data_IF_760509452713
#
_entry.id   IF_760509452713
#
_cell.length_a   1.000
_cell.length_b   1.000
_cell.length_c   1.000
_cell.angle_alpha   90.00
_cell.angle_beta   90.00
_cell.angle_gamma   90.00
#
_symmetry.space_group_name_H-M   'P 1'
#
loop_
_entity.id
_entity.type
_entity.pdbx_description
1 polymer ?
#
# COMPACT_ATOMS: atom_id res chain seq x y z
N UNK A 1 12.78 -15.81 -5.00
CA UNK A 1 11.87 -15.14 -4.14
C UNK A 1 10.35 -14.62 -4.81
N UNK A 2 10.12 -15.37 -5.66
CA UNK A 2 8.55 -15.42 -5.92
C UNK A 2 7.30 -15.50 -5.43
N UNK A 3 7.85 -17.24 -4.87
CA UNK A 3 6.77 -18.05 -3.98
C UNK A 3 6.04 -17.25 -3.05
N UNK A 4 6.53 -16.29 -2.00
CA UNK A 4 6.26 -15.73 -1.17
C UNK A 4 5.54 -14.57 -1.58
N UNK A 5 5.49 -14.20 -2.64
CA UNK A 5 4.70 -12.93 -2.94
C UNK A 5 3.55 -13.40 -3.43
N UNK A 6 3.61 -14.31 -4.57
CA UNK A 6 2.30 -15.38 -4.90
C UNK A 6 1.58 -15.73 -3.60
N UNK A 7 2.15 -16.31 -2.37
CA UNK A 7 1.29 -17.22 -1.26
C UNK A 7 0.57 -15.58 -0.50
N UNK A 8 1.44 -14.38 -0.38
CA UNK A 8 0.95 -13.60 0.09
C UNK A 8 -0.06 -12.99 -0.50
N UNK A 9 -0.32 -12.48 -2.15
CA UNK A 9 -1.44 -12.35 -2.99
C UNK A 9 -2.45 -13.19 -2.67
N UNK A 10 -2.48 -14.01 -2.22
CA UNK A 10 -3.96 -14.82 -2.07
C UNK A 10 -5.05 -14.19 -0.69
N UNK A 11 -4.20 -13.22 0.06
CA UNK A 11 -4.79 -12.67 1.12
C UNK A 11 -5.86 -11.85 0.09
N UNK A 12 -5.60 -10.98 -0.78
CA UNK A 12 -6.45 -10.23 -1.45
C UNK A 12 -7.77 -10.98 -2.44
N UNK A 13 -7.82 -12.40 -2.41
CA UNK A 13 -8.43 -12.25 -3.16
C UNK A 13 -9.09 -13.31 -1.58
N UNK A 14 -9.50 -13.35 -0.64
CA UNK A 14 -9.95 -14.00 0.53
C UNK A 14 -11.27 -12.78 0.23
N UNK A 15 -12.50 -13.48 0.46
CA UNK A 15 -13.83 -12.79 0.72
C UNK A 15 -13.29 -12.30 2.39
N UNK A 16 -13.73 -11.13 2.50
CA UNK A 16 -13.43 -10.41 3.83
C UNK A 16 -14.72 -11.60 5.00
N UNK A 17 -13.58 -11.56 6.12
CA UNK A 17 -14.39 -12.17 7.00
C UNK A 17 -15.77 -11.25 7.96
N UNK A 18 -16.26 -11.93 8.53
CA UNK A 18 -17.73 -11.56 9.16
C UNK A 18 -17.53 -11.33 10.27
N UNK A 19 -16.40 -12.35 11.29
CA UNK A 19 -16.35 -12.59 12.29
C UNK A 19 -15.25 -11.09 12.67
N UNK A 20 -15.57 -10.57 13.77
CA UNK A 20 -14.45 -9.00 14.37
C UNK A 20 -12.99 -9.90 14.68
N UNK A 21 -12.49 -10.37 14.74
CA UNK A 21 -10.92 -11.27 15.33
C UNK A 21 -10.12 -11.19 13.53
N UNK A 22 -11.02 -12.35 13.02
CA UNK A 22 -10.84 -12.70 11.24
C UNK A 22 -10.64 -11.39 10.36
N UNK A 23 -11.50 -10.51 10.56
CA UNK A 23 -11.54 -9.23 9.78
C UNK A 23 -10.68 -8.53 10.10
N UNK A 24 -10.32 -8.47 11.29
CA UNK A 24 -9.16 -7.48 12.15
C UNK A 24 -7.64 -8.07 11.35
N UNK A 25 -7.31 -9.31 11.57
CA UNK A 25 -6.41 -9.85 10.82
C UNK A 25 -6.31 -9.82 9.03
N UNK A 26 -7.24 -9.94 8.36
CA UNK A 26 -7.41 -9.90 7.24
C UNK A 26 -6.72 -7.96 6.92
N UNK A 27 -7.51 -7.41 7.49
CA UNK A 27 -7.10 -5.93 7.34
C UNK A 27 -5.67 -5.56 7.84
N UNK A 28 -5.03 -6.21 8.60
CA UNK A 28 -3.93 -6.72 8.89
C UNK A 28 -2.60 -7.50 7.72
N UNK A 29 -3.34 -7.93 7.38
CA UNK A 29 -2.48 -9.27 6.03
C UNK A 29 -2.45 -8.04 4.34
N UNK A 30 -3.69 -7.29 4.51
CA UNK A 30 -3.53 -6.33 3.55
C UNK A 30 -2.38 -5.35 3.42
N UNK A 31 -2.32 -4.92 4.62
CA UNK A 31 -1.35 -3.91 5.23
C UNK A 31 0.26 -4.23 4.54
N UNK A 32 0.24 -5.79 5.13
CA UNK A 32 1.63 -6.26 5.01
C UNK A 32 1.48 -6.43 3.47
N UNK A 33 1.15 -7.22 2.74
CA UNK A 33 0.73 -7.47 1.48
C UNK A 33 1.26 -5.53 0.73
N UNK A 34 0.71 -4.82 1.52
CA UNK A 34 1.08 -3.52 0.74
C UNK A 34 2.70 -3.40 1.06
N UNK A 35 2.96 -3.24 2.36
CA UNK A 35 4.46 -3.23 2.35
C UNK A 35 5.56 -3.51 1.35
N UNK A 36 5.24 -4.97 0.77
CA UNK A 36 5.98 -5.91 0.27
C UNK A 36 5.62 -5.34 -1.55
N UNK A 37 4.12 -4.76 -2.06
CA UNK A 37 4.32 -4.41 -3.00
C UNK A 37 4.71 -3.25 -3.26
N UNK A 38 5.08 -2.27 -2.36
CA UNK A 38 6.01 -1.10 -2.83
C UNK A 38 7.52 -1.03 -2.81
N UNK A 39 8.01 -2.35 -2.10
CA UNK A 39 9.07 -2.65 -2.15
C UNK A 39 9.41 -3.29 -3.92
N UNK A 40 8.52 -3.94 -4.44
CA UNK A 40 8.72 -4.62 -5.69
C UNK A 40 7.86 -3.60 -7.05
N UNK A 41 7.62 -2.64 -6.63
CA UNK A 41 7.50 -1.20 -7.12
C UNK A 41 5.89 -1.54 -8.31
N UNK A 42 5.30 -2.17 -7.15
CA UNK A 42 3.61 -2.23 -7.21
C UNK A 42 2.96 -1.43 -6.48
N UNK A 43 3.40 0.01 -6.52
CA UNK A 43 3.10 1.06 -5.19
C UNK A 43 1.47 1.42 -5.42
N UNK A 44 0.71 1.64 -7.02
CA UNK A 44 -0.52 1.48 -6.93
C UNK A 44 -1.71 0.50 -6.49
N UNK A 45 -1.47 -1.05 -6.55
CA UNK A 45 -1.76 -1.95 -5.90
C UNK A 45 -1.79 -1.52 -4.54
N UNK A 46 -0.67 -1.51 -3.88
CA UNK A 46 -0.36 -1.33 -2.38
C UNK A 46 -1.29 -0.30 -1.83
N UNK A 47 -1.57 1.11 -2.56
CA UNK A 47 -2.27 2.03 -2.19
C UNK A 47 -3.60 1.71 -2.17
N UNK A 48 -4.29 0.51 -3.37
CA UNK A 48 -5.45 0.35 -3.30
C UNK A 48 -5.77 -0.44 -1.96
N UNK A 49 -4.74 -1.73 -1.79
CA UNK A 49 -5.16 -2.25 -0.09
C UNK A 49 -4.98 -1.39 1.00
N UNK A 50 -4.20 -0.36 1.31
CA UNK A 50 -4.07 0.48 2.41
C UNK A 50 -5.56 1.28 2.66
N UNK A 51 -6.15 2.01 1.06
CA UNK A 51 -7.44 2.35 1.52
C UNK A 51 -8.32 1.79 1.69
N UNK A 52 -8.61 0.27 1.45
CA UNK A 52 -9.45 -0.95 1.88
C UNK A 52 -9.12 -0.85 3.72
N UNK A 53 -7.70 -0.84 3.92
CA UNK A 53 -7.49 -1.13 5.31
C UNK A 53 -8.00 0.44 6.14
N UNK A 54 -7.90 1.08 5.61
CA UNK A 54 -8.52 3.05 6.27
C UNK A 54 -9.84 2.87 6.40
N UNK A 55 -10.64 2.09 5.41
CA UNK A 55 -11.83 2.16 5.60
C UNK A 55 -12.54 1.48 6.39
N UNK A 56 -11.70 0.56 7.22
CA UNK A 56 -11.94 -0.37 8.13
C UNK A 56 -11.64 0.32 9.30
N UNK A 57 -10.18 0.82 9.62
CA UNK A 57 -9.83 1.12 10.68
C UNK A 57 -8.76 1.86 10.01
N UNK A 58 -8.94 3.43 10.59
CA UNK A 58 -8.40 5.08 10.30
C UNK A 58 -7.02 4.99 10.76
N UNK A 59 -6.73 4.32 11.27
CA UNK A 59 -5.24 4.25 12.28
C UNK A 59 -3.90 3.80 10.80
N UNK A 60 -4.51 2.85 9.92
CA UNK A 60 -3.90 2.56 8.80
C UNK A 60 -3.55 3.62 8.20
N UNK A 61 -3.93 5.05 8.18
CA UNK A 61 -4.15 6.02 7.28
C UNK A 61 -2.26 6.58 7.11
N UNK A 62 -2.00 6.11 7.94
CA UNK A 62 -0.42 6.95 8.36
C UNK A 62 0.71 6.26 7.19
N UNK A 63 -0.01 4.86 6.56
CA UNK A 63 0.84 4.14 5.70
C UNK A 63 0.34 4.82 4.44
N UNK A 64 -0.59 5.04 4.05
CA UNK A 64 -1.41 5.32 2.78
C UNK A 64 -0.46 7.08 2.85
N UNK A 65 -0.86 7.89 3.73
CA UNK A 65 -0.12 9.00 3.24
C UNK A 65 1.39 8.87 2.96
N UNK A 66 2.40 7.89 3.59
CA UNK A 66 3.79 7.55 3.48
C UNK A 66 3.80 7.57 1.76
N UNK A 67 2.87 6.50 1.03
CA UNK A 67 2.91 5.96 -0.12
C UNK A 67 2.57 7.51 -0.99
N UNK A 68 1.38 8.37 -0.49
CA UNK A 68 1.21 9.60 -1.31
C UNK A 68 2.51 10.69 -1.27
N UNK A 69 2.62 10.89 0.06
CA UNK A 69 3.96 11.67 0.03
C UNK A 69 5.50 11.37 -0.80
N UNK A 70 5.78 10.09 -1.08
CA UNK A 70 6.89 9.86 -1.81
C UNK A 70 6.73 10.02 -2.99
N UNK A 71 5.08 10.71 -3.86
CA UNK A 71 5.10 10.74 -5.53
C UNK A 71 5.43 12.12 -5.30
N UNK A 72 5.30 12.94 -4.29
CA UNK A 72 5.47 14.84 -4.47
C UNK A 72 6.97 14.75 -3.84
N UNK A 73 7.82 13.96 -3.50
CA UNK A 73 9.60 14.29 -3.15
C UNK A 73 9.84 13.93 -4.97
N UNK A 74 9.39 13.04 -5.54
CA UNK A 74 10.47 12.86 -6.79
C UNK A 74 9.63 13.62 -7.76
N UNK A 75 8.51 14.32 -7.84
CA UNK A 75 7.77 14.60 -8.83
C UNK A 75 8.67 16.39 -8.36
N UNK A 76 8.44 16.77 -7.58
CA UNK A 76 9.43 18.09 -7.13
C UNK A 76 10.83 18.40 -7.74
N UNK A 77 11.62 17.07 -7.35
CA UNK A 77 12.85 16.47 -7.74
C UNK A 77 12.83 16.98 -9.21
N UNK A 78 12.15 16.16 -10.31
CA UNK A 78 11.91 16.45 -11.24
C UNK A 78 11.75 18.08 -12.07
N UNK A 79 10.81 18.52 -10.98
CA UNK A 79 10.00 20.15 -11.58
C UNK A 79 11.45 21.45 -11.83
N UNK A 80 11.83 20.94 -9.84
CA UNK A 80 12.99 21.82 -9.93
C UNK A 80 13.99 21.37 -11.05
N UNK A 81 14.07 20.45 -10.95
CA UNK A 81 15.25 20.41 -12.09
C UNK A 81 15.26 20.59 -13.43
N UNK A 82 14.36 20.54 -13.92
CA UNK A 82 13.55 21.24 -15.27
C UNK A 82 13.70 22.74 -15.07
N UNK A 83 13.64 23.47 -14.00
CA UNK A 83 13.53 24.93 -13.90
C UNK A 83 14.81 25.51 -13.49
N UNK A 84 15.97 25.20 -13.49
CA UNK A 84 17.40 25.19 -13.60
C UNK A 84 18.35 25.75 -14.91
N UNK A 85 17.48 25.23 -15.75
CA UNK A 85 18.32 25.46 -17.34
C UNK A 85 17.57 26.51 -18.16
N UNK A 86 17.13 28.01 -17.22
CA UNK A 86 16.83 29.15 -17.97
C UNK A 86 17.54 30.02 -17.02
#
# INVERSE_FOLDING_TARGET
MGEGLAHLERIATLKEPDDPKSKAHYYDGLVLLSSILINVGRKKDAINYLQMATAYDESYREFLQQCENEEDVISNDLVTSRRRDY
#
